data_IF_355596074481
#
_entry.id   IF_355596074481
#
_cell.length_a   1.000
_cell.length_b   1.000
_cell.length_c   1.000
_cell.angle_alpha   90.00
_cell.angle_beta   90.00
_cell.angle_gamma   90.00
#
_symmetry.space_group_name_H-M   'P 1'
#
loop_
_entity.id
_entity.type
_entity.pdbx_description
1 polymer ?
#
# COMPACT_ATOMS: atom_id res chain seq x y z
N UNK A 1 49.63 22.50 -20.15
CA UNK A 1 49.18 21.84 -21.21
C UNK A 1 48.12 21.31 -20.30
N UNK A 2 46.60 22.09 -20.16
CA UNK A 2 45.39 21.13 -19.60
C UNK A 2 44.53 21.01 -20.48
N UNK A 3 43.93 19.83 -21.12
CA UNK A 3 42.74 20.19 -22.02
C UNK A 3 41.61 19.75 -21.27
N UNK A 4 40.87 21.34 -21.58
CA UNK A 4 39.68 21.15 -20.47
C UNK A 4 38.66 20.46 -21.35
N UNK A 5 37.84 19.64 -20.93
CA UNK A 5 36.63 18.55 -21.37
C UNK A 5 35.48 19.13 -20.89
N UNK A 6 35.28 20.40 -21.89
CA UNK A 6 33.80 20.93 -22.18
C UNK A 6 32.60 19.70 -22.86
N UNK A 7 32.18 19.14 -21.41
CA UNK A 7 31.01 17.88 -21.31
C UNK A 7 30.03 19.23 -21.58
N UNK A 8 29.51 19.15 -23.27
CA UNK A 8 28.06 19.67 -23.40
C UNK A 8 26.89 18.73 -23.37
N UNK A 9 26.49 18.39 -22.13
CA UNK A 9 25.39 18.05 -21.74
C UNK A 9 24.08 18.89 -22.38
N UNK A 10 23.86 18.39 -23.62
CA UNK A 10 22.61 19.56 -24.07
C UNK A 10 21.86 18.04 -23.37
N UNK A 11 20.79 18.91 -23.02
CA UNK A 11 19.31 19.05 -22.05
C UNK A 11 18.44 18.94 -23.12
N UNK A 12 18.28 17.26 -24.27
CA UNK A 12 17.07 17.72 -25.02
C UNK A 12 16.22 17.42 -24.06
N UNK A 13 15.42 18.69 -24.14
CA UNK A 13 14.17 18.65 -23.35
C UNK A 13 13.27 17.84 -24.34
N UNK A 14 12.50 17.14 -23.95
CA UNK A 14 11.38 16.38 -24.31
C UNK A 14 10.56 17.01 -25.07
N UNK A 15 9.99 17.24 -26.56
CA UNK A 15 9.25 18.00 -26.99
C UNK A 15 8.14 17.60 -25.95
N UNK A 16 7.37 18.91 -26.23
CA UNK A 16 5.88 18.87 -25.54
C UNK A 16 4.84 18.00 -26.21
N UNK A 17 4.33 17.24 -25.79
CA UNK A 17 3.54 15.84 -26.40
C UNK A 17 2.09 17.23 -26.61
N UNK A 18 2.26 18.13 -27.18
CA UNK A 18 0.99 19.28 -26.81
C UNK A 18 -0.18 18.96 -28.08
N UNK A 19 0.31 18.46 -28.74
CA UNK A 19 -0.57 18.58 -29.65
C UNK A 19 -1.18 17.39 -31.10
N UNK A 20 -0.18 16.06 -30.55
CA UNK A 20 -0.72 14.44 -30.85
C UNK A 20 -1.46 13.67 -30.19
N UNK A 21 -1.72 14.45 -28.87
CA UNK A 21 -2.85 13.99 -27.99
C UNK A 21 -4.28 14.19 -28.30
N UNK A 22 -4.98 14.98 -29.17
CA UNK A 22 -6.45 14.92 -29.26
C UNK A 22 -6.79 13.79 -30.42
N UNK A 23 -6.08 14.16 -31.44
CA UNK A 23 -6.41 12.70 -32.55
C UNK A 23 -6.19 10.97 -32.15
N UNK A 24 -5.35 11.22 -31.48
CA UNK A 24 -4.90 9.62 -30.65
C UNK A 24 -6.15 9.22 -29.96
N UNK A 25 -6.96 10.48 -29.10
CA UNK A 25 -7.51 10.07 -28.15
C UNK A 25 -9.10 9.89 -29.17
N UNK A 26 -9.05 10.35 -29.89
CA UNK A 26 -10.60 10.31 -30.92
C UNK A 26 -10.30 8.98 -31.47
N UNK A 27 -9.64 8.54 -32.39
CA UNK A 27 -8.98 7.71 -32.74
C UNK A 27 -9.31 6.05 -31.72
N UNK A 28 -8.70 6.46 -30.40
CA UNK A 28 -9.05 5.52 -29.25
C UNK A 28 -10.28 5.32 -29.09
N UNK A 29 -11.06 6.14 -28.87
CA UNK A 29 -12.74 6.27 -28.73
C UNK A 29 -13.52 5.70 -29.82
N UNK A 30 -13.23 6.29 -31.32
CA UNK A 30 -13.56 5.82 -32.44
C UNK A 30 -13.66 4.16 -32.67
N UNK A 31 -12.22 3.57 -32.48
CA UNK A 31 -11.72 2.39 -32.35
C UNK A 31 -12.28 1.25 -31.47
N UNK A 32 -12.60 1.67 -30.36
CA UNK A 32 -12.99 1.62 -28.55
C UNK A 32 -14.65 1.13 -29.39
N UNK A 33 -15.15 2.21 -29.63
CA UNK A 33 -16.91 1.99 -30.02
C UNK A 33 -17.12 1.62 -31.08
N UNK A 34 -16.24 1.08 -32.22
CA UNK A 34 -16.67 0.31 -33.10
C UNK A 34 -16.42 -0.88 -32.11
N UNK A 35 -14.83 -1.43 -31.83
CA UNK A 35 -14.85 -2.37 -31.11
C UNK A 35 -15.88 -3.47 -30.01
N UNK A 36 -16.58 -1.94 -29.71
CA UNK A 36 -17.48 -2.58 -28.64
C UNK A 36 -19.36 -2.79 -29.53
N UNK A 37 -19.07 -2.19 -30.80
CA UNK A 37 -20.81 -2.35 -31.12
C UNK A 37 -20.26 -3.35 -32.03
N UNK A 38 -19.35 -4.06 -32.85
CA UNK A 38 -19.19 -5.53 -32.82
C UNK A 38 -19.41 -6.33 -31.76
N UNK A 39 -18.70 -6.26 -30.76
CA UNK A 39 -19.00 -7.22 -29.60
C UNK A 39 -20.74 -7.31 -29.55
N UNK A 40 -21.18 -6.27 -29.39
CA UNK A 40 -22.74 -6.21 -29.13
C UNK A 40 -23.78 -6.72 -30.23
N UNK A 41 -23.26 -6.42 -31.06
CA UNK A 41 -23.92 -7.11 -32.41
C UNK A 41 -23.13 -8.76 -32.41
N UNK A 42 -22.51 -9.21 -31.95
CA UNK A 42 -22.17 -10.70 -31.28
C UNK A 42 -22.93 -11.27 -30.02
N UNK A 43 -23.07 -10.78 -29.27
CA UNK A 43 -23.96 -10.81 -27.76
C UNK A 43 -25.40 -10.86 -28.48
N UNK A 44 -25.79 -10.16 -29.39
CA UNK A 44 -27.15 -10.24 -29.98
C UNK A 44 -27.74 -11.48 -30.50
N UNK A 45 -26.53 -12.16 -31.59
CA UNK A 45 -26.22 -13.60 -32.11
C UNK A 45 -26.04 -14.50 -31.20
N UNK A 46 -25.06 -14.33 -30.53
CA UNK A 46 -24.94 -15.60 -29.11
C UNK A 46 -24.84 -14.87 -27.80
N UNK A 47 -26.02 -15.23 -26.78
CA UNK A 47 -25.94 -14.62 -25.47
C UNK A 47 -24.92 -15.23 -25.05
N UNK A 48 -24.02 -16.35 -25.13
CA UNK A 48 -22.28 -16.57 -24.44
C UNK A 48 -21.68 -15.84 -25.14
N UNK A 49 -21.73 -14.76 -25.98
CA UNK A 49 -20.83 -13.85 -25.96
C UNK A 49 -21.12 -12.57 -25.25
N UNK A 50 -22.18 -12.45 -24.81
CA UNK A 50 -22.82 -11.57 -23.63
C UNK A 50 -21.45 -10.97 -22.37
N UNK A 51 -20.79 -11.72 -21.69
CA UNK A 51 -19.78 -11.71 -20.81
C UNK A 51 -18.62 -11.22 -21.22
N UNK A 52 -18.34 -11.49 -22.54
CA UNK A 52 -17.01 -11.00 -23.24
C UNK A 52 -17.38 -9.59 -23.32
N UNK A 53 -18.50 -9.45 -23.96
CA UNK A 53 -19.12 -7.69 -24.49
C UNK A 53 -18.89 -7.00 -23.38
N UNK A 54 -19.68 -7.53 -21.76
CA UNK A 54 -19.69 -6.42 -20.74
C UNK A 54 -18.15 -6.69 -19.91
N UNK A 55 -17.22 -7.60 -20.46
CA UNK A 55 -15.98 -7.69 -20.15
C UNK A 55 -15.12 -6.13 -20.91
N UNK A 56 -15.48 -6.09 -22.07
CA UNK A 56 -14.97 -5.53 -23.33
C UNK A 56 -15.04 -3.95 -22.63
N UNK A 57 -16.79 -3.92 -22.28
CA UNK A 57 -17.31 -2.36 -22.14
C UNK A 57 -16.46 -2.01 -20.47
N UNK A 58 -16.66 -3.14 -20.04
CA UNK A 58 -15.70 -2.74 -18.78
C UNK A 58 -14.66 -2.05 -18.62
N UNK A 59 -13.83 -2.33 -19.28
CA UNK A 59 -12.32 -2.51 -19.91
C UNK A 59 -12.43 -1.08 -20.17
N UNK A 60 -13.08 -0.72 -21.25
CA UNK A 60 -13.10 0.23 -22.17
C UNK A 60 -13.61 1.70 -20.84
N UNK A 61 -14.51 1.34 -20.22
CA UNK A 61 -14.99 2.35 -19.20
C UNK A 61 -13.53 2.37 -17.95
N UNK A 62 -12.90 1.69 -18.33
CA UNK A 62 -11.74 1.98 -16.91
C UNK A 62 -10.89 2.52 -17.93
N UNK A 63 -10.65 2.01 -19.08
CA UNK A 63 -8.92 2.90 -19.92
C UNK A 63 -9.39 4.51 -19.90
N UNK A 64 -10.60 4.31 -20.38
CA UNK A 64 -10.78 6.24 -20.70
C UNK A 64 -10.53 6.98 -19.65
N UNK A 65 -10.94 6.48 -18.55
CA UNK A 65 -10.70 7.95 -17.58
C UNK A 65 -9.06 7.54 -17.11
N UNK A 66 -8.76 6.52 -17.28
CA UNK A 66 -7.19 6.20 -16.91
C UNK A 66 -6.00 6.88 -18.20
N UNK A 67 -6.32 6.53 -19.39
CA UNK A 67 -5.69 7.59 -20.27
C UNK A 67 -6.07 8.87 -19.97
N UNK A 68 -7.11 9.79 -20.42
CA UNK A 68 -7.35 11.18 -20.10
C UNK A 68 -6.91 11.69 -19.01
N UNK A 69 -7.89 11.11 -17.95
CA UNK A 69 -7.35 12.24 -16.43
C UNK A 69 -6.07 10.53 -15.23
N UNK A 70 -5.46 10.79 -15.85
CA UNK A 70 -4.34 9.56 -14.94
C UNK A 70 -4.33 9.78 -13.71
N UNK A 71 -3.99 11.18 -13.23
CA UNK A 71 -4.24 11.80 -11.91
C UNK A 71 -4.77 11.78 -11.07
N UNK A 72 -6.03 11.79 -11.56
CA UNK A 72 -7.32 11.64 -11.16
C UNK A 72 -7.77 10.27 -10.72
N UNK A 73 -7.62 9.20 -11.93
CA UNK A 73 -7.29 8.29 -11.74
C UNK A 73 -6.85 7.10 -10.44
N UNK A 74 -5.27 7.78 -10.60
CA UNK A 74 -4.41 7.00 -9.68
C UNK A 74 -5.30 7.31 -8.26
N UNK A 75 -5.77 8.47 -7.81
CA UNK A 75 -6.38 8.79 -6.60
C UNK A 75 -7.77 7.87 -6.27
N UNK A 76 -8.34 8.24 -6.99
CA UNK A 76 -9.49 6.95 -7.07
C UNK A 76 -9.21 5.51 -7.06
N UNK A 77 -8.16 5.07 -8.13
CA UNK A 77 -7.41 3.68 -7.93
C UNK A 77 -7.40 3.78 -6.34
N UNK A 78 -6.62 4.29 -6.06
CA UNK A 78 -6.61 4.26 -4.29
C UNK A 78 -7.30 4.12 -3.32
N UNK A 79 -9.03 4.64 -3.47
CA UNK A 79 -9.74 4.99 -2.68
C UNK A 79 -10.61 3.57 -2.94
N UNK A 80 -10.39 2.80 -4.67
CA UNK A 80 -10.88 1.73 -4.49
C UNK A 80 -10.27 0.24 -4.22
N UNK A 81 -9.11 0.42 -4.42
CA UNK A 81 -8.45 -0.50 -3.68
C UNK A 81 -8.34 -0.52 -1.96
N UNK A 82 -8.68 0.55 -1.53
CA UNK A 82 -8.93 0.47 -0.36
C UNK A 82 -9.95 0.21 0.92
N UNK A 83 -11.76 0.52 -0.63
CA UNK A 83 -12.49 -0.39 -0.03
C UNK A 83 -12.79 -1.63 -0.30
N UNK A 84 -11.76 -2.35 -0.55
CA UNK A 84 -11.53 -3.85 -1.05
C UNK A 84 -12.73 -4.46 -1.53
N UNK A 85 -13.37 -3.88 -2.72
CA UNK A 85 -14.67 -4.53 -3.57
C UNK A 85 -14.75 -5.47 -3.73
N UNK A 86 -13.58 -6.46 -3.72
CA UNK A 86 -13.76 -8.07 -3.75
C UNK A 86 -14.61 -8.49 -2.35
N UNK A 87 -14.54 -7.81 -1.34
CA UNK A 87 -15.20 -8.37 -0.13
C UNK A 87 -17.03 -7.81 -0.34
N UNK A 88 -17.27 -6.70 -0.71
CA UNK A 88 -19.10 -6.30 -0.61
C UNK A 88 -19.46 -6.60 -2.13
N UNK A 89 -18.79 -6.33 -3.23
CA UNK A 89 -19.03 -6.87 -4.39
C UNK A 89 -19.22 -8.27 -4.69
N UNK A 90 -18.05 -8.91 -3.93
CA UNK A 90 -17.86 -10.81 -4.18
C UNK A 90 -18.81 -11.35 -3.37
N UNK A 91 -19.55 -10.89 -2.25
CA UNK A 91 -20.38 -11.06 -1.65
C UNK A 91 -21.53 -11.13 -2.68
N UNK A 92 -21.58 -10.08 -3.67
CA UNK A 92 -23.22 -9.85 -4.59
C UNK A 92 -23.10 -10.59 -6.04
N UNK A 93 -21.57 -10.81 -6.44
CA UNK A 93 -21.87 -11.56 -7.61
C UNK A 93 -20.78 -12.92 -7.92
N UNK A 94 -20.43 -13.17 -6.61
CA UNK A 94 -19.47 -14.95 -6.36
C UNK A 94 -18.63 -14.41 -7.04
N UNK A 95 -18.04 -13.70 -7.35
CA UNK A 95 -16.52 -13.34 -8.14
C UNK A 95 -15.04 -12.75 -7.52
N UNK A 96 -14.75 -12.79 -6.07
CA UNK A 96 -13.85 -12.24 -6.02
C UNK A 96 -12.46 -12.39 -6.35
N UNK A 97 -12.40 -13.41 -6.88
CA UNK A 97 -10.87 -13.46 -7.42
C UNK A 97 -10.82 -12.45 -8.67
N UNK A 98 -11.78 -12.52 -9.34
CA UNK A 98 -12.04 -11.57 -10.85
C UNK A 98 -11.73 -9.77 -10.20
N UNK A 99 -12.86 -9.79 -9.36
CA UNK A 99 -12.88 -8.47 -9.05
C UNK A 99 -10.95 -8.13 -8.26
N UNK A 100 -10.53 -8.60 -7.42
CA UNK A 100 -9.01 -8.17 -6.85
C UNK A 100 -8.29 -8.47 -8.41
N UNK A 101 -8.41 -9.40 -9.38
CA UNK A 101 -8.04 -9.15 -10.33
C UNK A 101 -8.01 -7.79 -10.83
N UNK A 102 -8.86 -7.27 -11.04
CA UNK A 102 -9.78 -6.20 -12.04
C UNK A 102 -8.66 -4.72 -11.61
N UNK A 103 -8.79 -4.74 -10.28
CA UNK A 103 -8.41 -3.80 -9.51
C UNK A 103 -7.06 -3.96 -9.18
N UNK A 104 -6.61 -4.73 -9.32
CA UNK A 104 -4.60 -5.00 -9.74
C UNK A 104 -4.18 -4.86 -11.09
N UNK A 105 -5.46 -5.13 -12.06
CA UNK A 105 -4.66 -4.65 -13.59
C UNK A 105 -5.01 -3.27 -14.10
N UNK A 106 -6.24 -2.79 -13.59
CA UNK A 106 -6.26 -0.67 -13.03
C UNK A 106 -4.91 -0.30 -12.96
N UNK A 107 -4.17 -0.49 -11.38
CA UNK A 107 -3.05 0.05 -10.85
C UNK A 107 -1.70 -0.64 -11.87
N UNK A 108 -1.96 -1.59 -12.57
CA UNK A 108 -0.75 -2.16 -13.70
C UNK A 108 -1.18 -0.82 -14.81
N UNK A 109 -2.16 -0.36 -14.87
CA UNK A 109 -2.31 -0.06 -16.56
C UNK A 109 -2.10 1.87 -16.25
N UNK A 110 -2.36 2.35 -14.97
CA UNK A 110 -2.08 3.90 -14.36
C UNK A 110 -0.05 3.55 -14.30
N UNK A 111 0.25 2.44 -13.94
CA UNK A 111 1.91 2.51 -14.36
C UNK A 111 2.33 2.83 -15.78
N UNK A 112 1.76 1.88 -16.46
CA UNK A 112 1.79 1.85 -17.91
C UNK A 112 2.19 2.88 -18.23
N UNK A 113 0.80 4.07 -17.70
CA UNK A 113 0.65 5.62 -18.69
C UNK A 113 1.71 5.88 -17.84
N UNK A 114 2.17 5.97 -17.04
CA UNK A 114 2.59 6.92 -15.95
C UNK A 114 3.87 6.94 -16.34
N UNK A 115 4.70 5.70 -17.06
CA UNK A 115 5.77 5.31 -17.58
C UNK A 115 5.88 5.91 -19.10
N UNK A 116 4.96 5.69 -19.92
CA UNK A 116 4.61 6.18 -21.06
C UNK A 116 4.87 7.49 -20.83
N UNK A 117 4.13 8.51 -20.47
CA UNK A 117 4.12 9.87 -19.91
C UNK A 117 5.36 10.66 -19.37
N UNK A 118 5.80 9.86 -18.38
CA UNK A 118 7.18 10.99 -17.78
C UNK A 118 8.40 9.79 -18.18
N UNK A 119 8.29 8.51 -17.88
CA UNK A 119 9.79 7.87 -18.66
C UNK A 119 9.37 6.92 -17.57
N UNK A 120 10.54 5.78 -17.96
CA UNK A 120 10.37 4.79 -17.19
C UNK A 120 11.84 4.82 -16.11
N UNK A 121 12.07 4.48 -15.02
CA UNK A 121 13.22 4.73 -14.18
C UNK A 121 13.82 3.45 -13.59
N UNK A 122 15.44 2.98 -13.14
CA UNK A 122 15.31 1.64 -12.78
C UNK A 122 15.75 2.02 -11.62
N UNK A 123 15.56 1.30 -10.52
CA UNK A 123 15.36 1.16 -9.17
C UNK A 123 15.59 -0.07 -8.78
N UNK A 124 17.54 0.33 -8.54
CA UNK A 124 18.31 -1.56 -8.36
C UNK A 124 17.98 -1.94 -7.32
N UNK A 125 17.58 -1.06 -6.12
CA UNK A 125 17.10 -1.71 -4.61
C UNK A 125 15.45 -1.77 -4.26
N UNK A 126 14.76 -1.64 -5.62
CA UNK A 126 13.33 -1.96 -5.49
C UNK A 126 13.02 -3.28 -5.07
N UNK A 127 12.37 -3.39 -3.76
CA UNK A 127 12.07 -4.74 -3.57
C UNK A 127 11.25 -6.51 -4.47
N UNK A 128 10.52 -5.54 -5.35
CA UNK A 128 9.65 -6.64 -6.12
C UNK A 128 11.06 -7.32 -6.96
N UNK A 129 12.09 -6.82 -6.91
CA UNK A 129 13.44 -7.82 -7.17
C UNK A 129 13.72 -9.21 -6.30
N UNK A 130 12.97 -9.10 -5.40
CA UNK A 130 13.54 -10.23 -4.39
C UNK A 130 12.24 -11.15 -4.66
N UNK A 131 10.78 -10.54 -5.14
CA UNK A 131 9.62 -11.42 -5.22
C UNK A 131 10.44 -12.39 -6.69
N UNK A 132 10.93 -11.77 -7.67
CA UNK A 132 11.40 -12.10 -8.96
C UNK A 132 12.28 -13.25 -8.81
N UNK A 133 13.15 -12.74 -7.81
CA UNK A 133 14.25 -14.24 -7.60
C UNK A 133 13.83 -14.98 -6.53
N UNK A 134 12.82 -15.24 -5.75
CA UNK A 134 11.88 -15.92 -5.59
C UNK A 134 10.90 -17.33 -6.41
N UNK A 135 10.82 -16.07 -7.49
CA UNK A 135 9.74 -16.97 -8.38
C UNK A 135 10.70 -17.81 -8.82
N UNK A 136 11.60 -16.61 -9.49
CA UNK A 136 12.63 -17.95 -10.47
C UNK A 136 13.42 -18.99 -9.99
N UNK A 137 14.00 -19.01 -8.19
CA UNK A 137 14.48 -19.79 -7.91
C UNK A 137 13.32 -21.20 -7.62
N UNK A 138 12.04 -20.80 -7.03
CA UNK A 138 11.15 -21.81 -7.28
C UNK A 138 10.72 -22.36 -8.03
N UNK A 139 10.57 -21.81 -9.92
CA UNK A 139 10.15 -22.71 -10.70
C UNK A 139 11.48 -23.86 -11.01
N UNK A 140 13.04 -23.25 -10.20
CA UNK A 140 14.24 -23.99 -10.68
C UNK A 140 14.39 -25.08 -9.59
N UNK A 141 14.03 -24.83 -8.47
CA UNK A 141 14.27 -25.43 -7.07
C UNK A 141 12.97 -26.91 -7.07
N UNK A 142 11.66 -26.24 -7.18
CA UNK A 142 10.50 -26.59 -7.00
C UNK A 142 9.32 -25.90 -6.35
N UNK A 143 8.17 -26.56 -6.71
CA UNK A 143 7.25 -25.59 -6.22
C UNK A 143 6.25 -26.32 -4.90
N UNK A 144 5.93 -25.83 -4.15
CA UNK A 144 4.65 -26.63 -2.83
C UNK A 144 3.94 -27.58 -3.50
N UNK A 145 3.69 -28.55 -3.04
CA UNK A 145 3.13 -29.88 -3.99
C UNK A 145 1.74 -29.49 -5.12
N UNK A 146 1.31 -28.32 -4.60
CA UNK A 146 -0.47 -27.94 -4.58
C UNK A 146 -0.42 -26.87 -5.35
N UNK A 147 0.92 -25.93 -5.47
CA UNK A 147 1.45 -24.91 -6.16
C UNK A 147 1.27 -24.82 -7.13
N UNK A 148 0.71 -24.44 -8.90
CA UNK A 148 0.84 -24.25 -9.74
C UNK A 148 1.44 -23.41 -9.95
N UNK A 149 2.48 -23.09 -11.02
CA UNK A 149 3.40 -22.10 -11.91
C UNK A 149 2.35 -20.66 -12.07
N UNK A 150 0.76 -21.02 -12.83
CA UNK A 150 0.02 -20.15 -12.74
C UNK A 150 -0.01 -19.38 -11.27
N UNK A 151 -0.39 -19.92 -10.72
CA UNK A 151 -1.03 -19.32 -8.91
C UNK A 151 0.72 -18.57 -9.03
N UNK A 152 1.34 -19.10 -8.68
CA UNK A 152 2.85 -18.34 -8.16
C UNK A 152 3.01 -17.13 -8.96
N UNK A 153 3.11 -17.37 -10.67
CA UNK A 153 2.81 -15.98 -11.22
C UNK A 153 1.94 -15.08 -10.58
N UNK A 154 0.88 -15.96 -10.04
CA UNK A 154 -0.55 -14.59 -9.68
C UNK A 154 0.00 -14.02 -8.35
N UNK A 155 0.89 -14.82 -7.62
CA UNK A 155 1.37 -14.52 -6.09
C UNK A 155 2.32 -13.29 -6.36
N UNK A 156 3.16 -13.71 -7.79
CA UNK A 156 4.58 -12.53 -8.10
C UNK A 156 3.35 -11.28 -8.66
N UNK A 157 3.06 -11.49 -9.08
CA UNK A 157 1.94 -10.35 -9.71
C UNK A 157 1.41 -9.78 -7.78
N UNK A 158 0.59 -10.19 -7.98
CA UNK A 158 0.37 -9.37 -6.06
C UNK A 158 1.38 -8.88 -5.09
N UNK A 159 2.25 -9.80 -5.37
CA UNK A 159 3.26 -8.59 -3.98
C UNK A 159 4.69 -7.53 -4.44
N UNK A 160 4.92 -8.20 -5.58
CA UNK A 160 5.34 -7.52 -6.44
C UNK A 160 4.53 -5.84 -7.44
N UNK A 161 3.27 -6.32 -7.47
CA UNK A 161 2.82 -5.04 -8.13
C UNK A 161 2.60 -3.57 -6.96
N UNK A 162 2.50 -3.80 -5.96
CA UNK A 162 2.68 -2.89 -4.58
C UNK A 162 4.11 -1.63 -4.95
N UNK A 163 5.45 -2.28 -5.68
CA UNK A 163 6.10 -1.55 -5.50
C UNK A 163 6.65 -0.86 -7.04
N UNK A 164 5.68 -1.28 -7.82
CA UNK A 164 5.69 -0.97 -9.63
C UNK A 164 5.98 0.70 -9.15
N UNK A 165 5.00 1.35 -8.68
CA UNK A 165 5.27 2.61 -8.84
C UNK A 165 6.72 3.16 -8.82
N UNK A 166 7.51 2.79 -8.04
CA UNK A 166 8.67 3.27 -8.21
C UNK A 166 9.94 3.29 -9.67
N UNK A 167 9.04 2.50 -10.34
CA UNK A 167 10.02 2.31 -11.67
C UNK A 167 8.99 3.50 -12.51
N UNK A 168 8.56 4.36 -11.93
CA UNK A 168 8.46 5.62 -12.77
C UNK A 168 8.24 6.81 -12.30
N UNK A 169 8.93 7.81 -13.19
CA UNK A 169 9.08 9.31 -13.09
C UNK A 169 7.75 9.54 -12.74
N UNK A 170 7.30 9.92 -11.55
CA UNK A 170 5.92 10.66 -11.81
C UNK A 170 6.39 12.45 -11.16
N UNK A 171 5.04 12.82 -12.05
CA UNK A 171 5.32 14.04 -12.26
C UNK A 171 4.68 14.85 -10.11
N UNK A 172 4.90 16.13 -10.48
CA UNK A 172 4.40 16.30 -8.92
C UNK A 172 3.36 16.69 -8.79
N UNK A 173 2.44 16.73 -9.44
CA UNK A 173 0.86 16.93 -9.32
C UNK A 173 0.61 15.48 -9.35
N UNK A 174 1.11 14.34 -9.68
CA UNK A 174 0.71 12.60 -9.58
C UNK A 174 0.87 12.82 -8.04
N UNK A 175 2.55 12.72 -7.88
CA UNK A 175 2.74 12.78 -6.27
C UNK A 175 1.50 13.17 -4.63
N UNK A 176 1.51 14.63 -5.19
CA UNK A 176 0.40 15.26 -4.18
C UNK A 176 -1.25 14.74 -4.48
N UNK A 177 -1.30 13.66 -5.78
CA UNK A 177 -2.51 13.27 -5.86
C UNK A 177 -2.57 11.66 -4.76
N UNK A 178 -1.30 10.98 -4.69
CA UNK A 178 -1.20 9.63 -4.17
C UNK A 178 -0.93 10.19 -2.91
N UNK A 179 -0.20 11.34 -2.21
CA UNK A 179 -0.19 11.59 -0.98
C UNK A 179 -1.36 11.49 -0.44
N UNK A 180 -2.12 12.61 -0.75
CA UNK A 180 -3.55 13.40 -0.55
C UNK A 180 -4.83 11.91 -0.45
N UNK A 181 -5.24 11.55 -1.34
CA UNK A 181 -5.25 10.13 -1.29
C UNK A 181 -5.17 9.50 -0.48
N UNK A 182 -4.12 9.32 0.10
CA UNK A 182 -3.44 8.10 0.82
C UNK A 182 -4.33 8.40 2.62
N UNK A 183 -3.96 10.49 2.74
CA UNK A 183 -4.46 10.30 3.69
C UNK A 183 -6.08 10.31 3.83
N UNK A 184 -6.47 10.25 2.90
CA UNK A 184 -8.41 10.14 3.00
C UNK A 184 -8.81 8.70 2.43
N UNK A 185 -7.96 8.12 2.20
CA UNK A 185 -8.41 6.47 1.83
C UNK A 185 -9.56 6.10 3.25
N UNK A 186 -9.05 5.77 4.19
CA UNK A 186 -9.60 4.97 5.44
C UNK A 186 -10.65 5.61 5.66
N UNK A 187 -10.94 7.29 5.95
CA UNK A 187 -12.09 8.16 5.46
C UNK A 187 -13.36 8.03 4.72
N UNK A 188 -13.00 7.70 3.51
CA UNK A 188 -13.62 7.77 2.52
C UNK A 188 -14.10 5.84 2.74
N UNK A 189 -12.97 4.97 2.68
CA UNK A 189 -13.92 3.43 3.18
C UNK A 189 -14.66 3.93 4.55
N UNK A 190 -14.21 4.27 5.45
CA UNK A 190 -15.90 4.11 6.83
C UNK A 190 -16.78 5.01 6.12
N UNK A 191 -16.78 6.33 5.28
CA UNK A 191 -17.89 6.79 4.61
C UNK A 191 -18.65 6.24 4.00
N UNK A 192 -18.08 5.08 2.92
CA UNK A 192 -18.93 4.28 1.86
C UNK A 192 -19.43 2.72 2.44
N UNK A 193 -18.63 2.62 3.96
CA UNK A 193 -18.97 1.53 4.22
C UNK A 193 -20.24 1.63 5.61
N UNK A 194 -20.37 3.29 5.20
CA UNK A 194 -21.62 3.60 6.49
C UNK A 194 -22.95 3.68 5.09
N UNK A 195 -22.47 3.84 3.90
CA UNK A 195 -23.23 3.96 2.77
C UNK A 195 -23.94 2.52 2.71
N UNK A 196 -22.82 1.49 2.41
CA UNK A 196 -23.25 0.26 2.51
C UNK A 196 -24.45 -0.39 3.63
N UNK A 197 -24.05 0.30 4.92
CA UNK A 197 -24.57 -0.36 5.77
C UNK A 197 -26.17 0.63 5.71
N UNK A 198 -26.28 1.71 5.74
CA UNK A 198 -27.76 2.12 5.14
C UNK A 198 -28.66 1.57 4.18
N UNK A 199 -27.99 1.08 3.48
CA UNK A 199 -28.22 0.29 2.46
C UNK A 199 -29.05 -1.39 2.94
N UNK A 200 -28.53 -1.76 3.60
CA UNK A 200 -28.43 -3.32 4.55
C UNK A 200 -27.77 -4.05 4.33
N UNK A 201 -26.67 -3.62 2.96
CA UNK A 201 -25.82 -4.41 2.01
C UNK A 201 -24.64 -5.14 2.97
N UNK A 202 -24.65 -4.36 3.91
CA UNK A 202 -22.98 -4.79 4.87
C UNK A 202 -22.85 -4.14 6.08
N UNK A 203 -22.93 -4.19 7.08
CA UNK A 203 -22.59 -4.07 8.83
C UNK A 203 -21.17 -3.11 8.69
N UNK A 204 -21.57 -1.69 9.49
CA UNK A 204 -20.61 -0.87 9.43
C UNK A 204 -19.34 -1.40 10.58
N UNK A 205 -19.84 -2.10 11.34
CA UNK A 205 -19.40 -2.63 12.52
C UNK A 205 -19.16 -4.46 12.75
N UNK A 206 -18.36 -5.11 12.87
CA UNK A 206 -18.44 -6.33 13.16
C UNK A 206 -18.24 -6.80 14.72
N UNK A 207 -18.98 -8.02 14.82
CA UNK A 207 -18.49 -8.72 16.40
C UNK A 207 -17.79 -9.35 15.94
N UNK A 208 -16.79 -9.61 17.11
CA UNK A 208 -15.91 -10.92 16.86
C UNK A 208 -15.28 -11.00 18.28
N UNK A 209 -15.91 -12.38 19.33
CA UNK A 209 -15.29 -12.09 20.48
C UNK A 209 -15.92 -11.74 21.58
N UNK A 210 -17.58 -11.28 21.45
CA UNK A 210 -17.72 -10.21 22.14
C UNK A 210 -17.49 -8.47 21.81
N UNK A 211 -16.57 -8.37 21.13
CA UNK A 211 -16.04 -6.48 21.06
C UNK A 211 -16.28 -5.97 19.70
N UNK A 212 -17.13 -5.00 19.48
CA UNK A 212 -17.22 -4.23 18.65
C UNK A 212 -15.92 -4.39 17.46
N UNK A 213 -16.26 -3.93 16.42
CA UNK A 213 -15.20 -3.40 15.33
C UNK A 213 -15.58 -2.22 14.55
N UNK A 214 -14.50 -1.25 13.67
CA UNK A 214 -15.14 -0.35 12.99
C UNK A 214 -14.15 -1.53 11.22
N UNK A 215 -15.57 -1.82 10.72
CA UNK A 215 -14.90 -2.55 9.06
C UNK A 215 -15.21 -1.81 8.09
N UNK A 216 -16.11 -0.88 8.26
CA UNK A 216 -16.53 0.01 7.17
C UNK A 216 -16.75 -0.46 5.36
N UNK A 217 -16.07 -0.33 4.48
CA UNK A 217 -16.20 -0.89 3.53
C UNK A 217 -15.25 -2.58 3.57
N UNK A 218 -14.33 -2.54 4.41
CA UNK A 218 -13.17 -3.68 4.11
C UNK A 218 -12.95 -4.21 5.32
N UNK A 219 -12.19 -5.36 5.51
CA UNK A 219 -11.56 -5.91 6.96
C UNK A 219 -11.21 -5.07 7.92
N UNK A 220 -11.29 -5.41 9.10
CA UNK A 220 -10.58 -4.21 10.51
C UNK A 220 -9.52 -4.11 10.55
N UNK A 221 -8.82 -5.17 10.12
CA UNK A 221 -7.65 -5.40 9.47
C UNK A 221 -6.76 -4.37 8.73
N UNK A 222 -7.44 -4.62 7.77
CA UNK A 222 -7.08 -3.95 6.33
C UNK A 222 -7.26 -1.90 6.52
N UNK A 223 -8.64 -2.08 6.91
CA UNK A 223 -9.23 -0.27 8.14
C UNK A 223 -7.86 0.31 8.57
N UNK A 224 -7.60 -0.63 9.67
CA UNK A 224 -6.31 -0.34 10.47
C UNK A 224 -4.92 -0.07 9.80
N UNK A 225 -4.13 -0.92 9.04
CA UNK A 225 -3.30 -0.49 8.16
C UNK A 225 -3.50 0.58 6.94
N UNK A 226 -4.91 0.97 6.31
CA UNK A 226 -4.58 2.15 5.44
C UNK A 226 -5.00 3.44 6.46
N UNK A 227 -5.77 3.17 7.89
CA UNK A 227 -5.54 4.27 8.93
C UNK A 227 -4.34 4.65 8.92
N UNK A 228 -3.47 3.87 9.05
CA UNK A 228 -1.72 3.70 9.70
C UNK A 228 -1.25 4.80 8.92
N UNK A 229 -1.52 4.16 7.32
CA UNK A 229 -0.79 4.96 6.31
C UNK A 229 -1.03 6.53 5.99
N UNK A 230 -2.35 6.41 6.57
CA UNK A 230 -2.73 7.87 6.49
C UNK A 230 -2.37 8.75 7.78
N UNK A 231 -2.06 8.25 8.81
CA UNK A 231 -0.93 9.08 10.21
C UNK A 231 0.08 8.92 9.12
N UNK A 232 0.89 8.32 9.27
CA UNK A 232 2.30 8.47 8.42
C UNK A 232 2.55 9.89 6.94
N UNK A 233 1.36 9.25 6.29
CA UNK A 233 1.25 10.59 4.97
C UNK A 233 0.93 11.68 5.38
N UNK A 234 -0.22 12.11 6.55
CA UNK A 234 -0.51 13.56 7.17
C UNK A 234 0.73 13.42 7.63
N UNK A 235 1.39 13.18 8.35
CA UNK A 235 2.67 13.30 9.18
C UNK A 235 3.85 14.01 8.56
N UNK A 236 3.88 13.45 7.37
CA UNK A 236 4.99 14.03 6.12
C UNK A 236 4.22 15.63 5.96
N UNK A 237 3.61 15.30 5.55
CA UNK A 237 2.57 16.80 5.23
C UNK A 237 2.90 18.03 5.96
N UNK A 238 2.54 17.37 7.36
CA UNK A 238 2.84 18.61 8.33
C UNK A 238 3.74 18.84 9.02
N UNK A 239 4.82 17.71 9.00
CA UNK A 239 6.33 18.54 8.87
C UNK A 239 6.85 19.71 7.72
N UNK A 240 6.29 19.20 6.82
CA UNK A 240 6.45 20.39 5.39
C UNK A 240 5.70 21.02 5.67
N UNK A 241 4.44 21.94 5.39
CA UNK A 241 3.53 22.97 5.62
C UNK A 241 2.78 23.89 6.63
N UNK A 242 2.65 22.93 7.38
CA UNK A 242 2.38 23.11 8.80
C UNK A 242 1.06 23.64 8.95
N UNK A 243 0.21 23.33 8.09
CA UNK A 243 -1.18 23.01 7.88
C UNK A 243 -1.81 22.10 8.61
N UNK A 244 -3.09 22.90 9.54
CA UNK A 244 -3.73 22.32 10.23
C UNK A 244 -5.09 21.36 9.28
N UNK A 245 -4.80 21.37 8.32
CA UNK A 245 -5.58 20.29 7.82
C UNK A 245 -5.15 18.66 7.84
N UNK A 246 -4.04 18.80 8.11
CA UNK A 246 -2.79 17.59 8.01
C UNK A 246 -3.47 17.34 9.67
N UNK A 247 -3.76 18.17 10.57
CA UNK A 247 -3.66 17.43 11.95
C UNK A 247 -5.29 16.74 12.11
N UNK A 248 -5.98 17.09 11.30
CA UNK A 248 -7.39 16.90 11.38
C UNK A 248 -7.46 15.57 10.45
N UNK A 249 -6.46 15.53 9.48
CA UNK A 249 -6.17 13.89 8.91
C UNK A 249 -5.69 13.15 10.02
N UNK A 250 -4.64 13.05 10.67
CA UNK A 250 -4.12 13.02 11.84
C UNK A 250 -4.89 12.05 12.85
N UNK A 251 -5.76 13.42 13.11
CA UNK A 251 -6.83 12.61 14.24
C UNK A 251 -7.71 11.67 13.60
N UNK A 252 -8.88 11.97 12.66
CA UNK A 252 -9.55 11.85 12.10
C UNK A 252 -9.14 9.87 11.92
N UNK A 253 -7.97 9.49 10.91
CA UNK A 253 -7.24 8.68 10.89
C UNK A 253 -6.73 7.63 12.30
N UNK A 254 -6.48 8.58 13.45
CA UNK A 254 -6.66 7.67 14.63
C UNK A 254 -7.85 7.61 15.07
N UNK A 255 -8.55 7.81 15.26
CA UNK A 255 -9.98 7.74 15.51
C UNK A 255 -10.15 6.34 14.96
N UNK A 256 -10.25 6.33 13.42
CA UNK A 256 -10.60 5.29 12.32
C UNK A 256 -9.80 3.83 12.83
N UNK A 257 -8.56 4.33 13.55
CA UNK A 257 -7.30 3.21 13.62
C UNK A 257 -8.08 2.35 14.88
N UNK A 258 -8.25 3.41 15.77
CA UNK A 258 -8.44 2.87 18.03
C UNK A 258 -10.30 1.96 17.27
N UNK A 259 -10.91 2.66 16.50
CA UNK A 259 -12.21 1.71 16.38
C UNK A 259 -12.04 0.14 15.65
N UNK A 260 -11.14 0.33 14.58
CA UNK A 260 -10.83 -0.65 14.44
C UNK A 260 -10.42 -2.00 15.00
N UNK A 261 -10.25 -1.64 15.86
CA UNK A 261 -9.06 -2.44 17.42
C UNK A 261 -7.98 -3.61 16.69
N UNK A 262 -7.33 -2.89 15.21
CA UNK A 262 -5.76 -3.20 14.83
C UNK A 262 -4.63 -2.40 15.88
N UNK A 263 -4.12 -3.65 16.54
CA UNK A 263 -3.58 -3.19 17.89
C UNK A 263 -2.13 -2.87 16.88
N UNK A 264 -1.58 -3.43 16.67
CA UNK A 264 -0.20 -3.76 15.86
C UNK A 264 0.09 -2.26 14.92
N UNK A 265 -0.61 -2.16 14.52
CA UNK A 265 -0.91 -0.62 13.16
C UNK A 265 -0.98 0.51 14.27
N UNK A 266 -1.56 0.53 15.48
CA UNK A 266 -1.89 1.17 16.41
C UNK A 266 -0.31 1.87 17.14
N UNK A 267 0.30 0.56 17.63
CA UNK A 267 1.47 0.65 18.16
C UNK A 267 2.44 1.55 17.28
N UNK A 268 2.61 0.69 15.89
CA UNK A 268 3.78 1.09 14.75
C UNK A 268 2.77 2.76 14.63
N UNK A 269 1.65 3.60 14.31
CA UNK A 269 1.83 5.00 14.30
C UNK A 269 2.13 5.53 15.22
N UNK A 270 1.45 5.30 16.51
CA UNK A 270 1.86 6.07 18.00
C UNK A 270 3.72 5.83 17.69
N UNK A 271 4.08 4.99 18.00
CA UNK A 271 5.80 5.30 17.62
C UNK A 271 6.52 6.09 16.94
N UNK A 272 5.44 5.66 15.73
CA UNK A 272 6.49 6.67 14.42
C UNK A 272 5.93 8.23 14.82
N UNK A 273 4.67 8.84 15.33
CA UNK A 273 3.97 9.95 15.45
C UNK A 273 5.17 10.21 16.67
N UNK A 274 5.42 9.87 18.26
CA UNK A 274 5.96 9.87 19.15
C UNK A 274 7.52 10.63 18.54
N UNK A 275 8.33 9.29 17.84
CA UNK A 275 9.51 9.76 17.40
C UNK A 275 9.74 10.93 16.49
N UNK A 276 8.35 11.30 15.59
CA UNK A 276 8.61 12.70 14.86
C UNK A 276 7.90 13.74 15.95
N UNK A 277 7.65 13.99 17.33
CA UNK A 277 7.59 14.66 18.19
C UNK A 277 9.13 15.03 19.23
N UNK A 278 9.14 14.07 19.35
CA UNK A 278 10.22 13.78 20.12
C UNK A 278 11.53 14.16 19.57
N UNK A 279 12.16 14.37 18.15
CA UNK A 279 13.24 14.05 17.67
C UNK A 279 13.21 15.09 16.83
N UNK A 280 12.41 15.21 15.84
CA UNK A 280 12.54 16.52 14.80
C UNK A 280 12.56 17.89 15.60
N UNK A 281 13.26 18.77 14.97
CA UNK A 281 12.80 20.24 15.48
C UNK A 281 11.64 20.63 15.38
N UNK A 282 11.48 22.04 15.60
CA UNK A 282 10.23 22.64 16.07
C UNK A 282 9.84 23.22 14.43
N UNK A 283 10.20 23.23 13.55
CA UNK A 283 10.18 23.90 12.65
C UNK A 283 8.62 24.73 11.98
N UNK A 284 8.06 24.19 10.80
CA UNK A 284 6.58 24.53 11.18
C UNK A 284 5.41 24.26 11.82
N UNK A 285 6.27 23.43 12.58
CA UNK A 285 5.07 22.37 13.82
C UNK A 285 5.46 23.18 15.43
N UNK A 286 5.37 24.21 15.82
CA UNK A 286 6.13 24.84 17.00
C UNK A 286 5.58 23.64 18.12
N UNK A 287 6.53 23.76 19.22
CA UNK A 287 6.52 23.12 20.90
C UNK A 287 5.08 23.80 20.68
N UNK A 288 4.27 24.66 21.04
CA UNK A 288 3.21 25.05 21.76
C UNK A 288 2.07 24.55 20.78
N UNK A 289 1.87 24.00 19.44
CA UNK A 289 1.07 22.95 19.18
C UNK A 289 1.70 21.53 18.75
N UNK A 290 2.69 21.36 19.56
CA UNK A 290 3.07 19.40 19.90
C UNK A 290 2.39 19.62 21.22
N UNK A 291 2.71 20.38 22.22
CA UNK A 291 2.50 19.77 23.63
C UNK A 291 0.97 19.66 23.81
N UNK A 292 0.20 20.11 23.63
CA UNK A 292 -1.54 19.91 23.34
C UNK A 292 -1.65 18.86 22.51
N UNK A 293 -1.25 18.27 22.06
CA UNK A 293 -1.34 17.01 21.12
C UNK A 293 -1.04 15.48 21.68
N UNK A 294 0.62 16.34 22.68
CA UNK A 294 1.59 15.13 23.31
C UNK A 294 0.32 15.11 24.65
N UNK A 295 0.10 15.67 25.49
CA UNK A 295 -1.35 16.03 26.66
C UNK A 295 -2.15 15.41 26.39
N UNK A 296 -2.74 15.61 25.18
CA UNK A 296 -4.62 15.07 24.77
C UNK A 296 -4.48 13.22 24.59
N UNK A 297 -3.01 12.81 24.01
CA UNK A 297 -2.69 11.86 23.78
C UNK A 297 -2.36 11.42 25.23
N UNK A 298 -1.82 11.33 26.39
CA UNK A 298 -1.70 10.90 27.21
C UNK A 298 -2.74 10.96 28.34
N UNK A 299 -3.40 11.78 28.02
CA UNK A 299 -4.53 12.08 28.76
C UNK A 299 -5.82 11.05 28.15
N UNK A 300 -5.70 10.85 26.74
CA UNK A 300 -6.47 10.22 26.41
C UNK A 300 -6.46 8.40 26.51
N UNK A 301 -4.93 8.36 26.47
CA UNK A 301 -4.77 6.53 26.80
C UNK A 301 -5.79 6.20 28.18
N UNK A 302 -5.43 6.80 29.28
CA UNK A 302 -5.92 6.85 31.09
C UNK A 302 -7.74 6.79 30.81
N UNK A 303 -8.28 7.98 30.06
CA UNK A 303 -9.59 8.34 29.83
C UNK A 303 -10.12 7.01 28.96
N UNK A 304 -9.41 6.66 27.78
CA UNK A 304 -10.00 5.28 27.44
C UNK A 304 -9.67 4.02 27.86
N UNK A 305 -8.45 4.08 28.96
CA UNK A 305 -8.84 2.95 29.36
C UNK A 305 -9.73 3.11 31.11
N UNK A 306 -10.30 3.86 31.66
CA UNK A 306 -10.74 4.14 32.49
C UNK A 306 -12.87 4.30 31.84
N UNK A 307 -13.04 4.67 30.58
CA UNK A 307 -14.33 4.15 30.15
C UNK A 307 -14.00 2.83 29.78
N UNK A 308 -13.26 2.37 29.46
CA UNK A 308 -12.78 0.93 29.07
C UNK A 308 -13.43 -0.26 30.21
N UNK A 309 -12.84 0.37 31.21
CA UNK A 309 -12.90 -0.49 32.20
C UNK A 309 -15.09 -0.90 32.82
N UNK A 310 -15.75 -0.12 32.52
CA UNK A 310 -17.07 -0.13 32.23
C UNK A 310 -17.84 -0.67 31.46
N UNK A 311 -17.42 -0.75 30.03
CA UNK A 311 -17.69 -1.40 28.91
C UNK A 311 -16.92 -2.61 27.95
N UNK A 312 -17.42 -3.73 27.92
CA UNK A 312 -16.38 -5.07 27.66
C UNK A 312 -16.49 -4.78 26.09
N UNK A 313 -17.25 -3.90 25.10
CA UNK A 313 -17.82 -4.13 23.70
C UNK A 313 -16.60 -3.54 23.05
N UNK A 314 -15.37 -2.82 23.41
CA UNK A 314 -14.83 -2.37 22.71
C UNK A 314 -13.48 -3.47 22.13
N UNK A 315 -13.11 -4.15 21.41
CA UNK A 315 -11.84 -5.20 21.80
C UNK A 315 -10.49 -4.46 21.65
N UNK A 316 -9.99 -3.40 21.59
CA UNK A 316 -8.84 -2.52 21.83
C UNK A 316 -8.52 -2.45 23.75
N UNK A 317 -10.00 -2.24 24.32
CA UNK A 317 -9.84 -2.26 25.71
C UNK A 317 -10.06 -3.79 26.89
N UNK A 318 -10.64 -5.07 25.79
CA UNK A 318 -10.53 -6.43 26.29
C UNK A 318 -9.02 -6.85 26.75
N UNK A 319 -8.58 -6.01 25.78
CA UNK A 319 -7.08 -6.54 26.04
C UNK A 319 -6.30 -6.10 27.10
N UNK A 320 -6.25 -4.80 27.49
CA UNK A 320 -5.59 -4.12 29.13
C UNK A 320 -6.17 -5.14 29.87
N UNK A 321 -7.52 -6.04 30.19
CA UNK A 321 -8.98 -6.27 30.68
C UNK A 321 -8.23 -8.02 30.78
N UNK A 322 -7.97 -8.43 29.64
CA UNK A 322 -7.95 -10.20 29.47
C UNK A 322 -6.58 -10.52 29.58
N UNK A 323 -6.60 -11.84 29.91
CA UNK A 323 -4.91 -12.23 29.93
C UNK A 323 -4.63 -12.31 28.31
N UNK A 324 -3.61 -11.31 27.82
CA UNK A 324 -2.96 -10.97 26.93
C UNK A 324 -2.60 -12.10 26.39
N UNK A 325 -2.47 -13.38 26.43
CA UNK A 325 -2.01 -14.71 25.90
C UNK A 325 -3.04 -15.26 24.63
N UNK A 326 -3.96 -14.76 24.46
CA UNK A 326 -4.24 -15.47 22.89
C UNK A 326 -3.97 -14.82 21.99
N UNK A 327 -3.05 -15.13 21.29
CA UNK A 327 -2.64 -14.65 20.06
C UNK A 327 -3.51 -14.86 18.67
N UNK A 328 -4.66 -14.83 18.96
CA UNK A 328 -5.86 -15.24 17.72
C UNK A 328 -5.99 -16.34 17.08
N UNK A 329 -5.15 -17.70 17.94
CA UNK A 329 -5.04 -19.17 17.35
C UNK A 329 -3.66 -19.05 16.67
N UNK A 330 -2.92 -17.78 16.79
CA UNK A 330 -1.44 -18.15 16.18
C UNK A 330 -0.36 -19.11 16.73
N UNK A 331 -0.71 -19.06 17.98
CA UNK A 331 0.29 -20.37 18.43
C UNK A 331 -0.22 -21.92 17.68
N UNK A 332 -0.96 -21.74 17.19
CA UNK A 332 -1.87 -23.07 16.36
C UNK A 332 -1.50 -23.60 14.66
N UNK A 333 -1.00 -22.08 14.28
CA UNK A 333 -0.72 -22.12 12.99
C UNK A 333 1.18 -21.81 12.54
N UNK A 334 1.28 -21.03 13.61
CA UNK A 334 2.28 -20.92 13.11
C UNK A 334 3.80 -21.92 13.12
N UNK A 335 3.35 -23.24 13.77
CA UNK A 335 4.19 -24.48 13.60
C UNK A 335 3.91 -24.95 12.11
N UNK A 336 3.24 -25.02 11.74
CA UNK A 336 2.78 -25.32 10.35
C UNK A 336 3.57 -24.69 9.47
N UNK A 337 3.80 -23.35 9.49
CA UNK A 337 4.58 -22.55 8.92
C UNK A 337 6.37 -22.33 9.02
N UNK A 338 6.61 -22.84 10.00
CA UNK A 338 7.72 -23.34 10.54
C UNK A 338 8.28 -24.08 9.96
N UNK A 339 7.28 -25.08 10.49
CA UNK A 339 7.17 -26.67 9.54
C UNK A 339 8.10 -26.68 8.06
N UNK A 340 6.89 -26.40 7.53
CA UNK A 340 6.96 -25.83 5.87
C UNK A 340 7.90 -25.08 5.70
N UNK A 341 8.38 -24.36 6.33
CA UNK A 341 9.76 -23.63 5.51
C UNK A 341 11.45 -24.28 6.43
N UNK A 342 11.42 -25.27 7.42
CA UNK A 342 12.36 -26.03 7.95
C UNK A 342 12.76 -27.16 6.94
N UNK A 343 11.58 -27.47 5.93
CA UNK A 343 11.76 -28.37 5.10
C UNK A 343 12.40 -27.93 3.66
N UNK A 344 12.49 -26.31 3.27
CA UNK A 344 13.18 -25.89 2.23
C UNK A 344 13.60 -24.72 2.90
N UNK A 345 14.77 -25.01 3.68
CA UNK A 345 15.20 -23.55 4.48
C UNK A 345 15.60 -22.57 3.90
N UNK A 346 16.62 -23.23 2.69
CA UNK A 346 17.37 -22.21 2.00
C UNK A 346 16.75 -20.90 1.01
N UNK A 347 16.05 -22.10 0.13
CA UNK A 347 15.03 -21.66 -1.20
C UNK A 347 14.15 -21.39 -1.01
N UNK A 348 12.86 -21.89 -0.26
CA UNK A 348 11.70 -22.09 0.27
C UNK A 348 10.90 -23.05 -0.96
N UNK A 349 9.50 -22.90 -1.26
CA UNK A 349 8.93 -23.34 -1.89
C UNK A 349 8.00 -22.81 -2.97
N UNK A 350 8.96 -21.56 -3.57
CA UNK A 350 8.26 -20.76 -4.23
C UNK A 350 7.46 -19.53 -4.13
N UNK A 351 7.31 -18.32 -4.37
CA UNK A 351 6.28 -17.32 -4.42
C UNK A 351 5.19 -18.11 -4.33
N UNK A 352 4.40 -17.37 -3.09
CA UNK A 352 2.95 -18.17 -2.88
C UNK A 352 2.71 -19.50 -2.55
N UNK A 353 3.69 -20.06 -1.82
CA UNK A 353 3.76 -21.12 -1.11
C UNK A 353 3.04 -20.84 0.19
N UNK A 354 3.43 -20.27 0.99
CA UNK A 354 2.64 -19.64 2.26
C UNK A 354 1.20 -19.70 2.00
N UNK A 355 0.59 -19.28 0.93
CA UNK A 355 -0.63 -19.13 0.87
C UNK A 355 -1.52 -20.72 1.16
N UNK A 356 -0.51 -21.92 0.74
CA UNK A 356 -0.72 -23.03 0.31
C UNK A 356 -0.52 -24.09 1.64
N UNK A 357 -0.34 -23.27 2.76
CA UNK A 357 0.59 -24.14 4.16
C UNK A 357 -0.91 -24.81 4.77
N UNK A 358 -1.86 -23.64 4.72
CA UNK A 358 -3.00 -24.39 5.65
C UNK A 358 -3.99 -24.37 4.75
N UNK A 359 -4.56 -25.42 4.72
CA UNK A 359 -5.65 -25.76 4.04
C UNK A 359 -7.62 -24.60 4.13
N UNK A 360 -7.21 -24.19 3.36
CA UNK A 360 -8.65 -23.15 3.94
C UNK A 360 -9.73 -23.49 4.24
N UNK A 361 -9.86 -25.46 3.75
CA UNK A 361 -11.03 -26.03 3.82
C UNK A 361 -10.98 -27.12 5.10
N UNK A 362 -9.38 -27.10 5.74
CA UNK A 362 -8.89 -27.39 6.77
C UNK A 362 -9.71 -27.38 8.36
N UNK A 363 -10.18 -28.40 9.05
CA UNK A 363 -11.12 -27.65 10.38
C UNK A 363 -10.68 -26.60 11.32
N UNK A 364 -8.54 -26.88 11.34
CA UNK A 364 -8.07 -26.17 11.64
C UNK A 364 -8.52 -24.07 11.36
N UNK A 365 -8.59 -23.88 10.20
CA UNK A 365 -8.54 -22.97 9.17
C UNK A 365 -10.45 -22.38 9.13
N UNK A 366 -11.13 -23.53 9.29
CA UNK A 366 -12.61 -22.76 9.71
C UNK A 366 -12.62 -22.66 11.61
N UNK A 367 -12.33 -23.31 12.38
CA UNK A 367 -11.95 -23.27 13.97
C UNK A 367 -11.56 -21.50 13.67
N UNK A 368 -10.66 -21.25 13.32
CA UNK A 368 -9.38 -20.22 13.48
C UNK A 368 -10.30 -19.01 12.78
N UNK A 369 -10.57 -19.31 11.68
CA UNK A 369 -11.40 -18.31 10.53
C UNK A 369 -10.73 -17.53 9.78
N UNK A 370 -9.44 -18.16 9.57
CA UNK A 370 -8.27 -18.01 8.65
C UNK A 370 -7.05 -19.14 8.44
N UNK A 371 -6.40 -19.23 7.11
CA UNK A 371 -5.33 -20.21 6.54
C UNK A 371 -3.89 -19.11 6.51
N UNK A 372 -4.28 -18.05 7.32
CA UNK A 372 -2.51 -16.81 7.20
C UNK A 372 -2.14 -17.07 8.36
N UNK A 373 -1.02 -17.14 7.86
CA UNK A 373 -0.24 -16.93 9.15
C UNK A 373 -0.25 -15.53 9.79
N UNK A 374 -0.20 -14.52 9.53
CA UNK A 374 -0.71 -13.31 10.04
C UNK A 374 1.02 -12.73 10.60
N UNK A 375 2.06 -13.36 9.62
CA UNK A 375 3.42 -12.60 10.15
C UNK A 375 4.38 -13.15 9.08
N UNK A 376 4.07 -12.14 8.28
CA UNK A 376 5.24 -12.04 6.88
C UNK A 376 7.03 -12.19 6.48
N UNK A 377 7.11 -12.44 7.75
CA UNK A 377 8.46 -13.44 7.82
C UNK A 377 8.12 -14.76 7.93
N UNK A 378 7.64 -15.36 8.37
CA UNK A 378 6.89 -16.67 8.30
C UNK A 378 6.55 -17.04 6.74
N UNK A 379 5.52 -16.16 6.30
CA UNK A 379 5.05 -16.45 4.84
C UNK A 379 6.25 -16.76 3.96
N UNK A 380 7.42 -15.44 3.76
CA UNK A 380 8.29 -15.26 3.08
C UNK A 380 9.35 -16.23 3.15
N UNK A 381 9.88 -16.68 4.37
CA UNK A 381 10.63 -17.74 5.21
C UNK A 381 9.56 -19.15 4.04
N UNK A 382 8.51 -19.50 3.85
CA UNK A 382 7.89 -20.50 3.43
C UNK A 382 8.12 -20.10 1.80
N UNK A 383 8.23 -19.21 1.23
CA UNK A 383 7.87 -18.85 -0.05
C UNK A 383 9.23 -19.01 -0.88
N UNK A 384 10.33 -17.86 0.14
CA UNK A 384 12.09 -17.71 -0.61
C UNK A 384 13.05 -18.44 0.35
N UNK A 385 12.70 -19.35 1.37
CA UNK A 385 13.80 -19.54 1.99
C UNK A 385 14.42 -18.21 2.88
N UNK A 386 15.59 -19.05 3.65
CA UNK A 386 16.28 -17.57 4.74
C UNK A 386 16.62 -17.02 3.68
N UNK A 387 17.43 -17.28 1.73
CA UNK A 387 17.95 -16.57 1.59
C UNK A 387 16.60 -15.44 0.85
N UNK A 388 16.00 -15.86 0.07
CA UNK A 388 14.44 -14.65 -0.03
C UNK A 388 14.34 -13.85 0.49
N UNK A 389 13.92 -14.22 1.99
CA UNK A 389 14.04 -13.62 3.20
C UNK A 389 15.02 -12.62 3.47
N UNK A 390 16.12 -12.83 3.77
CA UNK A 390 17.16 -12.27 3.68
C UNK A 390 17.07 -10.76 2.21
N UNK A 391 17.28 -11.47 1.34
CA UNK A 391 17.05 -10.34 -0.09
C UNK A 391 16.31 -9.70 0.35
N UNK A 392 14.98 -9.55 0.79
CA UNK A 392 14.17 -8.84 0.96
C UNK A 392 13.94 -7.86 2.22
N UNK A 393 14.56 -8.40 2.93
CA UNK A 393 14.77 -7.44 3.90
C UNK A 393 16.08 -6.66 3.50
N UNK A 394 17.02 -6.67 3.12
CA UNK A 394 18.34 -5.91 2.57
C UNK A 394 17.61 -5.01 1.62
N UNK A 395 17.08 -5.55 0.37
CA UNK A 395 16.64 -4.95 -0.45
C UNK A 395 15.13 -3.44 -0.01
N UNK A 396 14.48 -4.38 0.79
CA UNK A 396 13.54 -2.97 2.08
C UNK A 396 14.56 -2.19 2.74
N UNK A 397 15.36 -2.34 3.48
CA UNK A 397 16.32 -1.74 3.37
C UNK A 397 17.22 -0.47 2.80
N UNK A 398 17.60 -1.18 2.00
CA UNK A 398 18.47 -0.15 1.21
C UNK A 398 17.88 0.56 -0.06
N UNK A 399 16.48 0.25 -0.15
CA UNK A 399 15.73 0.93 -0.72
C UNK A 399 15.65 2.38 0.45
N UNK A 400 14.69 1.73 1.67
CA UNK A 400 14.35 2.91 2.46
C UNK A 400 15.55 4.06 2.42
N UNK A 401 17.02 3.26 2.66
CA UNK A 401 18.10 4.23 2.55
C UNK A 401 18.45 5.29 1.37
N UNK A 402 18.83 4.13 0.33
CA UNK A 402 18.82 5.20 -0.52
C UNK A 402 17.86 6.31 -1.11
N UNK A 403 16.91 5.78 -0.79
CA UNK A 403 15.96 6.93 -1.50
C UNK A 403 15.25 7.50 -1.10
N UNK A 404 15.49 7.73 0.41
CA UNK A 404 15.36 9.06 1.41
C UNK A 404 16.62 9.91 1.63
N UNK A 405 17.31 9.29 0.73
CA UNK A 405 18.86 10.61 0.68
C UNK A 405 18.40 11.79 0.26
N UNK A 406 17.94 11.92 -1.15
CA UNK A 406 17.31 13.10 -1.17
C UNK A 406 16.41 13.76 -0.86
N UNK A 407 15.58 13.42 0.37
CA UNK A 407 14.56 13.82 1.04
C UNK A 407 15.10 15.00 1.94
N UNK A 408 14.22 15.61 2.32
CA UNK A 408 14.66 16.76 3.51
C UNK A 408 14.75 15.86 4.91
N UNK A 409 16.03 16.51 5.76
CA UNK A 409 15.89 15.82 6.67
C UNK A 409 14.42 15.41 7.45
N UNK A 410 13.46 16.09 7.89
CA UNK A 410 11.98 15.59 8.46
C UNK A 410 11.92 14.15 7.93
N UNK A 411 11.31 14.32 6.00
CA UNK A 411 10.87 13.32 5.84
C UNK A 411 11.84 12.68 5.61
N UNK A 412 13.15 12.55 5.83
CA UNK A 412 13.77 11.19 5.93
C UNK A 412 13.59 10.25 6.82
N UNK A 413 13.61 11.80 8.43
CA UNK A 413 13.40 10.93 9.49
C UNK A 413 12.36 10.01 9.57
N UNK A 414 10.98 10.83 9.21
CA UNK A 414 9.78 9.94 9.19
C UNK A 414 9.78 8.81 8.30
N UNK A 415 10.22 8.93 6.84
CA UNK A 415 10.18 7.52 6.40
C UNK A 415 11.17 6.63 6.95
N UNK A 416 12.38 6.75 7.51
CA UNK A 416 12.97 5.68 7.99
C UNK A 416 11.89 5.29 8.87
N UNK A 417 11.46 6.16 9.87
CA UNK A 417 11.05 5.65 10.99
C UNK A 417 9.57 4.72 10.74
N UNK A 418 9.02 5.10 9.85
CA UNK A 418 7.80 3.96 9.06
C UNK A 418 8.27 2.83 8.56
N UNK A 419 9.37 2.64 7.61
CA UNK A 419 9.88 1.41 7.46
C UNK A 419 10.39 0.66 8.76
N UNK A 420 10.51 1.04 9.94
CA UNK A 420 11.04 0.21 11.24
C UNK A 420 9.29 -0.32 11.72
N UNK A 421 8.95 0.92 11.96
CA UNK A 421 7.36 -0.21 12.16
C UNK A 421 6.58 -0.46 10.99
N UNK A 422 6.89 -0.62 9.92
CA UNK A 422 6.34 -1.53 8.69
C UNK A 422 7.19 -3.09 9.06
N UNK A 423 8.44 -3.06 9.30
CA UNK A 423 9.01 -4.53 9.53
C UNK A 423 8.21 -4.65 10.96
N UNK A 424 8.00 -3.97 12.23
CA UNK A 424 7.09 -4.36 12.85
C UNK A 424 6.27 -5.05 13.18
N UNK A 425 5.39 -4.06 12.13
CA UNK A 425 4.35 -4.32 11.96
C UNK A 425 4.16 -5.75 11.41
N UNK A 426 4.90 -6.10 10.36
CA UNK A 426 4.84 -7.20 8.97
C UNK A 426 4.92 -8.63 10.11
N UNK A 427 5.51 -8.71 11.75
CA UNK A 427 6.00 -9.70 12.59
C UNK A 427 4.42 -10.05 12.79
N UNK A 428 3.50 -9.16 12.93
CA UNK A 428 2.15 -9.39 13.00
C UNK A 428 0.97 -9.53 12.46
N UNK A 429 0.98 -9.39 11.40
CA UNK A 429 0.28 -9.31 10.12
C UNK A 429 0.61 -10.04 8.67
N UNK A 430 -0.09 -9.71 7.90
CA UNK A 430 -0.03 -10.08 6.32
C UNK A 430 0.32 -8.73 5.94
N UNK A 431 1.31 -7.99 5.83
CA UNK A 431 1.08 -6.35 5.01
C UNK A 431 1.78 -6.41 3.60
N UNK A 432 2.18 -7.37 3.67
CA UNK A 432 2.90 -7.17 1.82
C UNK A 432 1.94 -7.64 0.92
N UNK A 433 0.90 -8.28 1.15
CA UNK A 433 -0.21 -9.52 -0.02
C UNK A 433 -1.65 -8.82 0.15
N UNK A 434 -1.66 -7.10 1.03
CA UNK A 434 -2.96 -7.52 1.30
C UNK A 434 -3.23 -6.07 0.09
N UNK A 435 -4.37 -5.57 0.47
CA UNK A 435 -4.79 -4.16 -0.35
C UNK A 435 -3.98 -2.94 0.13
N UNK A 436 -3.55 -2.83 1.44
CA UNK A 436 -2.74 -1.84 2.23
C UNK A 436 -1.30 -1.91 2.22
N UNK A 437 -0.75 -3.02 1.09
CA UNK A 437 0.78 -2.72 0.73
C UNK A 437 0.57 -1.71 -0.58
N UNK A 438 -0.60 -2.04 -1.09
CA UNK A 438 -0.94 -1.13 -2.81
C UNK A 438 -0.85 0.15 -2.28
N UNK A 439 -1.25 0.41 -1.50
CA UNK A 439 -1.64 2.17 -0.48
C UNK A 439 -0.46 2.19 -0.06
N UNK A 440 0.02 1.76 0.91
CA UNK A 440 1.50 2.21 1.11
C UNK A 440 2.63 2.53 0.43
N UNK A 441 2.96 1.28 -0.52
CA UNK A 441 3.79 1.48 -1.37
C UNK A 441 3.37 2.50 -2.71
N UNK A 442 2.49 2.83 -2.86
CA UNK A 442 2.29 3.99 -3.89
C UNK A 442 2.83 5.23 -3.58
N UNK A 443 2.34 5.56 -2.09
CA UNK A 443 2.53 6.62 -1.18
C UNK A 443 3.86 6.59 -0.97
N UNK A 444 4.62 5.67 -0.29
CA UNK A 444 5.94 5.92 0.16
C UNK A 444 6.57 6.11 -2.01
N UNK A 445 6.07 5.33 -2.71
CA UNK A 445 7.18 5.60 -4.30
C UNK A 445 6.74 7.26 -4.13
N UNK A 446 5.87 7.85 -4.18
CA UNK A 446 5.34 9.29 -4.74
C UNK A 446 6.21 9.99 -3.89
N UNK A 447 6.40 9.96 -2.50
CA UNK A 447 6.75 10.71 -1.41
C UNK A 447 8.45 11.01 -2.11
N UNK A 448 9.09 9.34 -2.09
CA UNK A 448 10.45 9.07 -2.97
C UNK A 448 10.96 9.98 -4.38
N UNK A 449 9.79 9.81 -5.18
CA UNK A 449 10.00 10.62 -6.16
C UNK A 449 9.50 12.09 -6.03
N UNK A 450 8.62 12.82 -5.26
CA UNK A 450 8.51 14.02 -5.15
C UNK A 450 10.40 14.59 -4.41
N UNK A 451 10.74 13.83 -3.23
CA UNK A 451 12.06 14.08 -3.11
C UNK A 451 13.16 14.31 -3.98
N UNK A 452 13.37 12.83 -5.32
CA UNK A 452 14.23 13.32 -6.39
C UNK A 452 13.71 14.75 -6.95
N UNK A 453 12.81 15.07 -7.19
CA UNK A 453 12.16 16.36 -8.31
C UNK A 453 12.51 17.74 -7.74
N UNK A 454 12.22 17.76 -6.26
CA UNK A 454 12.78 18.50 -5.35
C UNK A 454 14.42 18.67 -5.43
N UNK A 455 15.49 17.84 -5.06
CA UNK A 455 17.19 17.71 -5.40
C UNK A 455 17.02 17.89 -6.63
N UNK A 456 16.33 17.53 -7.22
CA UNK A 456 17.21 17.67 -9.55
C UNK A 456 16.62 19.17 -9.31
N UNK A 457 15.82 19.91 -8.61
CA UNK A 457 15.43 21.52 -8.94
C UNK A 457 16.12 22.67 -7.93
N UNK A 458 16.82 21.64 -7.20
CA UNK A 458 17.71 22.73 -6.18
C UNK A 458 18.67 23.52 -7.26
N UNK A 459 19.36 24.64 -7.12
CA UNK A 459 19.52 25.18 -7.77
C UNK A 459 21.47 24.76 -7.29
N UNK A 460 22.28 24.31 -8.39
CA UNK A 460 23.68 24.11 -7.97
C UNK A 460 24.46 24.92 -7.09
N UNK A 461 24.74 24.20 -6.17
CA UNK A 461 25.33 25.57 -5.11
C UNK A 461 26.82 25.70 -6.14
N UNK A 462 27.11 27.11 -6.58
CA UNK A 462 28.34 26.81 -6.88
C UNK A 462 29.34 27.67 -5.97
N UNK A 463 30.52 26.68 -6.33
CA UNK A 463 31.32 26.20 -5.78
C UNK A 463 32.16 27.30 -4.58
N UNK A 464 31.69 28.74 -5.78
CA UNK A 464 32.58 30.18 -4.69
C UNK A 464 31.95 30.74 -3.92
N UNK A 465 30.63 30.19 -3.69
CA UNK A 465 30.13 30.38 -2.42
C UNK A 465 30.65 30.36 -0.94
N UNK A 466 31.07 29.04 -0.83
CA UNK A 466 32.02 28.76 0.08
C UNK A 466 33.04 29.17 1.03
N UNK A 467 33.92 29.96 -0.77
CA UNK A 467 35.30 30.55 -0.46
C UNK A 467 34.98 31.99 0.24
N UNK A 468 33.77 32.65 -0.16
CA UNK A 468 33.33 34.22 0.44
C UNK A 468 32.89 33.83 1.90
N UNK A 469 32.62 33.03 2.57
CA UNK A 469 31.79 32.65 4.53
C UNK A 469 33.09 32.58 5.09
N UNK A 470 34.48 32.58 4.49
CA UNK A 470 35.43 31.35 5.27
C UNK A 470 36.37 32.78 5.23
N UNK A 471 36.51 33.83 4.50
CA UNK A 471 37.04 34.93 4.48
C UNK A 471 36.50 36.17 5.04
#
# INVERSE_FOLDING_TARGET
MSAARVVLRHRIAPPPLADAGGDLHVMVLIAAGGFLLAMFAGALYDIRTLPAFLGAGTLLCIAVPVLRWPVASSAAWLLLAGSSPEMWLGDLIGQENAITAVVKVIGLALLVVCMLRYGARFDAFNPAFAYIAMFVVGLAHGLWPTLTVMDSARSLIGSAAPFAFSFSRLSRRWCHAIITATIWVSPVIVGFGAVLALLHLRPLFTGLGGALRLEGSTHPAFLGGFAAAGIYAALVELYRDGRSRHVWGIVINYVILFLSGARAPLACALGVTAAALFFLPAGPFPLRRRLPLVLAGMLALPLLVALASGSSSIRLLNVLTSDARDLSGRNLIWPLFEQAWSDSPLFGWGIGAGKMVVDPDSLLSRLLGTAAAHNEYLRIGVDGGDIGLALLILLMALWAIHATRAAPRTDRFIMRAVFVAFAVHSFTDNTLIAATASVMFAWVSAVFARAALEHASAPAVQPDDEAAQIA
#
